data_IF_388611011192
#
_entry.id   IF_388611011192
#
_cell.length_a   1.000
_cell.length_b   1.000
_cell.length_c   1.000
_cell.angle_alpha   90.00
_cell.angle_beta   90.00
_cell.angle_gamma   90.00
#
_symmetry.space_group_name_H-M   'P 1'
#
loop_
_entity.id
_entity.type
_entity.pdbx_description
1 polymer ?
#
# COMPACT_ATOMS: atom_id res chain seq x y z
N UNK A 1 7.01 6.35 -5.55
CA UNK A 1 7.24 6.76 -4.40
C UNK A 1 7.89 8.14 -4.97
N UNK A 2 8.16 9.67 -4.80
CA UNK A 2 9.48 10.39 -5.13
C UNK A 2 10.50 9.73 -5.72
N UNK A 3 11.00 8.86 -4.52
CA UNK A 3 12.48 8.58 -4.79
C UNK A 3 12.29 7.49 -6.25
N UNK A 4 11.43 5.96 -5.82
CA UNK A 4 11.42 5.55 -7.38
C UNK A 4 10.62 6.45 -8.33
N UNK A 5 10.32 7.39 -8.47
CA UNK A 5 9.71 8.55 -9.69
C UNK A 5 11.18 9.26 -10.11
N UNK A 6 11.59 9.86 -9.13
CA UNK A 6 13.04 10.41 -9.58
C UNK A 6 14.44 9.34 -10.18
N UNK A 7 14.30 8.05 -9.69
CA UNK A 7 15.37 7.47 -9.75
C UNK A 7 15.56 7.16 -11.28
N UNK A 8 17.21 7.58 -11.35
CA UNK A 8 17.07 7.47 -13.14
C UNK A 8 17.58 5.94 -13.58
N UNK A 9 17.66 4.78 -12.69
CA UNK A 9 18.08 3.33 -13.25
C UNK A 9 16.29 2.80 -13.69
N UNK A 10 15.45 4.05 -12.84
CA UNK A 10 14.25 3.12 -13.31
C UNK A 10 13.05 3.63 -14.09
N UNK A 11 14.03 4.52 -14.73
CA UNK A 11 13.18 5.57 -15.41
C UNK A 11 12.27 4.65 -17.11
N UNK A 12 12.47 3.53 -17.22
CA UNK A 12 11.88 2.34 -18.12
C UNK A 12 11.09 2.23 -17.64
N UNK A 13 10.94 1.48 -16.36
CA UNK A 13 9.94 0.99 -15.47
C UNK A 13 9.05 1.94 -15.49
N UNK A 14 9.22 3.29 -14.66
CA UNK A 14 8.34 4.32 -15.08
C UNK A 14 7.40 4.89 -16.13
N UNK A 15 8.45 4.92 -17.25
CA UNK A 15 7.62 4.69 -18.30
C UNK A 15 6.83 3.65 -18.91
N UNK A 16 6.93 2.35 -18.72
CA UNK A 16 5.72 1.42 -18.99
C UNK A 16 4.54 1.33 -18.01
N UNK A 17 4.91 1.68 -16.74
CA UNK A 17 4.04 2.42 -15.73
C UNK A 17 2.78 3.04 -16.17
N UNK A 18 3.17 4.07 -16.40
CA UNK A 18 2.51 5.68 -17.34
C UNK A 18 2.13 5.30 -18.97
N UNK A 19 2.81 4.13 -19.59
CA UNK A 19 1.73 4.13 -20.54
C UNK A 19 0.61 2.94 -20.70
N UNK A 20 1.25 1.83 -19.53
CA UNK A 20 -0.37 0.68 -18.80
C UNK A 20 -1.17 1.96 -18.71
N UNK A 21 -1.18 2.64 -17.79
CA UNK A 21 -2.00 3.65 -16.79
C UNK A 21 -2.62 4.34 -17.94
N UNK A 22 -1.99 4.63 -19.25
CA UNK A 22 -2.50 5.74 -19.90
C UNK A 22 -3.42 5.09 -21.49
N UNK A 23 -3.51 3.53 -21.23
CA UNK A 23 -3.60 2.78 -22.34
C UNK A 23 -5.13 2.23 -21.53
N UNK A 24 -5.52 2.43 -20.15
CA UNK A 24 -6.56 2.03 -19.86
C UNK A 24 -7.72 2.81 -20.31
N UNK A 25 -8.87 2.05 -21.41
CA UNK A 25 -9.76 2.65 -22.07
C UNK A 25 -11.15 3.13 -21.38
N UNK A 26 -11.54 2.35 -19.89
CA UNK A 26 -12.94 2.64 -19.37
C UNK A 26 -12.49 3.85 -18.23
N UNK A 27 -12.30 4.75 -18.68
CA UNK A 27 -12.49 6.14 -18.07
C UNK A 27 -13.42 6.25 -16.69
N UNK A 28 -14.63 6.17 -17.36
CA UNK A 28 -16.11 5.96 -15.97
C UNK A 28 -15.55 5.52 -15.56
N UNK A 29 -15.25 3.97 -15.87
CA UNK A 29 -14.94 2.35 -14.40
C UNK A 29 -13.93 2.95 -13.91
N UNK A 30 -12.54 3.69 -14.44
CA UNK A 30 -11.47 4.40 -13.30
C UNK A 30 -12.40 5.31 -12.03
N UNK A 31 -12.99 6.38 -12.74
CA UNK A 31 -13.71 7.28 -12.07
C UNK A 31 -14.61 6.63 -10.69
N UNK A 32 -15.86 5.90 -10.53
CA UNK A 32 -16.29 5.41 -10.42
C UNK A 32 -16.08 4.46 -9.32
N UNK A 33 -14.75 3.67 -9.88
CA UNK A 33 -13.81 2.66 -8.43
C UNK A 33 -13.22 3.75 -8.12
N UNK A 34 -12.32 4.84 -7.80
CA UNK A 34 -11.98 6.18 -7.09
C UNK A 34 -13.23 6.28 -6.71
N UNK A 35 -14.20 7.02 -6.83
CA UNK A 35 -15.54 7.43 -6.27
C UNK A 35 -15.94 6.79 -4.62
N UNK A 36 -15.87 5.36 -5.38
CA UNK A 36 -16.52 4.22 -4.53
C UNK A 36 -15.48 4.38 -3.01
N UNK A 37 -14.25 4.35 -3.29
CA UNK A 37 -13.14 4.41 -2.21
C UNK A 37 -13.29 6.04 -1.37
N UNK A 38 -13.64 6.72 -2.28
CA UNK A 38 -13.16 8.19 -1.21
C UNK A 38 -14.46 8.22 -0.74
N UNK A 39 -15.83 7.86 -1.15
CA UNK A 39 -17.20 8.11 -0.72
C UNK A 39 -17.64 7.15 0.52
N UNK A 40 -16.74 5.87 0.57
CA UNK A 40 -17.53 4.76 1.49
C UNK A 40 -17.38 5.39 2.91
N UNK A 41 -18.03 5.04 3.56
CA UNK A 41 -17.35 5.26 5.45
C UNK A 41 -16.34 4.63 5.83
N UNK A 42 -15.93 5.26 6.07
CA UNK A 42 -14.73 4.42 7.13
C UNK A 42 -15.35 3.34 8.12
N UNK A 43 -14.03 2.27 8.23
CA UNK A 43 -14.44 1.18 8.96
C UNK A 43 -13.56 1.01 10.23
N UNK A 44 -12.84 2.44 10.63
CA UNK A 44 -12.30 2.52 11.52
C UNK A 44 -12.52 1.38 12.90
N UNK A 45 -13.78 1.90 13.58
CA UNK A 45 -14.68 1.95 14.66
C UNK A 45 -14.56 0.52 14.49
N UNK A 46 -14.28 -0.65 13.61
CA UNK A 46 -14.82 -1.92 13.44
C UNK A 46 -13.66 -2.99 13.52
N UNK A 47 -12.23 -2.13 13.34
CA UNK A 47 -10.86 -2.78 14.00
C UNK A 47 -10.50 -3.31 14.90
N UNK A 48 -10.69 -2.96 15.85
CA UNK A 48 -10.80 -3.68 16.95
C UNK A 48 -11.76 -5.16 17.23
N UNK A 49 -12.60 -5.62 16.27
CA UNK A 49 -13.21 -6.76 16.38
C UNK A 49 -12.36 -7.35 15.32
N UNK A 50 -10.72 -7.04 15.21
CA UNK A 50 -9.74 -8.17 14.21
C UNK A 50 -9.38 -8.65 15.66
N UNK A 51 -9.27 -9.88 15.87
CA UNK A 51 -8.65 -11.01 16.59
C UNK A 51 -7.49 -11.60 15.99
N UNK A 52 -7.07 -11.94 14.92
CA UNK A 52 -6.18 -12.76 14.46
C UNK A 52 -4.95 -11.83 14.45
N UNK A 53 -3.86 -12.65 13.61
CA UNK A 53 -2.36 -11.72 13.42
C UNK A 53 -2.74 -11.00 12.30
N UNK A 54 -2.33 -9.85 12.30
CA UNK A 54 -2.33 -8.75 11.23
C UNK A 54 -0.71 -8.26 10.99
N UNK A 55 -0.34 -7.58 9.02
CA UNK A 55 0.46 -6.79 9.50
C UNK A 55 0.07 -6.29 8.01
N UNK A 56 0.37 -4.91 9.06
CA UNK A 56 -0.13 -3.42 7.66
C UNK A 56 1.46 -3.35 7.17
N UNK A 57 1.43 -2.60 5.98
CA UNK A 57 2.82 -2.30 5.10
C UNK A 57 1.93 -1.31 4.43
N UNK A 58 3.18 0.02 4.79
CA UNK A 58 2.62 1.16 3.80
C UNK A 58 4.21 1.51 3.49
N UNK A 59 4.19 2.42 2.34
CA UNK A 59 5.37 3.24 1.84
C UNK A 59 5.38 4.71 2.53
N UNK A 60 7.06 4.91 2.98
CA UNK A 60 7.22 5.79 3.76
C UNK A 60 7.09 7.19 2.95
N UNK A 61 7.02 7.01 2.16
CA UNK A 61 6.23 8.74 0.93
C UNK A 61 5.27 8.45 0.48
N UNK A 62 4.17 7.32 0.78
CA UNK A 62 2.89 7.13 0.35
C UNK A 62 2.11 8.70 0.93
N UNK A 63 1.52 9.32 -0.05
CA UNK A 63 0.71 10.41 0.21
C UNK A 63 -0.92 10.29 0.19
N UNK A 64 -1.35 8.95 -0.44
CA UNK A 64 -2.67 8.65 -0.51
C UNK A 64 -3.48 8.29 0.90
N UNK A 65 -2.45 7.14 1.15
CA UNK A 65 -2.43 6.66 1.97
C UNK A 65 -1.43 6.57 3.32
N UNK A 66 -1.43 7.83 3.56
CA UNK A 66 0.09 8.18 4.52
C UNK A 66 0.14 7.02 5.61
N UNK A 67 1.86 7.50 6.00
CA UNK A 67 1.94 6.19 7.00
C UNK A 67 1.27 6.51 8.64
N UNK A 68 0.98 7.68 9.16
CA UNK A 68 -0.17 8.10 10.29
C UNK A 68 -1.20 7.57 10.11
N UNK A 69 -1.66 7.24 8.98
CA UNK A 69 -2.97 6.35 9.01
C UNK A 69 -2.47 4.69 9.48
N UNK A 70 -1.79 4.11 8.84
CA UNK A 70 -1.74 2.92 9.04
C UNK A 70 -0.83 2.70 10.47
N UNK A 71 -0.53 3.68 10.83
CA UNK A 71 -0.20 3.75 12.59
C UNK A 71 -1.28 3.49 13.21
N UNK A 72 -1.94 4.16 13.37
CA UNK A 72 -3.23 4.86 13.64
C UNK A 72 -4.15 3.35 13.78
N UNK A 73 -4.01 2.53 12.04
CA UNK A 73 -4.82 1.28 12.06
C UNK A 73 -4.12 0.03 12.75
N UNK A 74 -2.85 0.21 12.94
CA UNK A 74 -2.03 -0.45 14.01
C UNK A 74 -1.85 -0.96 15.41
N UNK A 75 -2.10 0.64 16.11
CA UNK A 75 -2.68 0.40 17.25
C UNK A 75 -4.32 0.37 17.82
N UNK A 76 -4.87 -0.11 16.07
CA UNK A 76 -6.62 -0.53 16.48
C UNK A 76 -6.79 -1.67 16.89
N UNK A 77 -5.82 -2.58 16.35
CA UNK A 77 -5.72 -3.85 16.03
C UNK A 77 -4.78 -4.38 17.31
N UNK A 78 -4.95 -4.95 17.93
CA UNK A 78 -4.41 -6.21 19.08
C UNK A 78 -3.47 -6.64 18.86
N UNK A 79 -3.42 -7.45 17.81
CA UNK A 79 -2.64 -8.18 17.18
C UNK A 79 -1.73 -8.09 15.76
N UNK A 80 -1.61 -6.36 15.60
CA UNK A 80 -1.14 -5.55 14.16
C UNK A 80 0.04 -5.55 14.40
N UNK A 81 0.94 -5.80 13.60
CA UNK A 81 2.80 -5.32 13.09
C UNK A 81 1.93 -4.48 12.18
N UNK A 82 2.88 -3.26 11.92
CA UNK A 82 3.75 -2.16 10.62
C UNK A 82 4.93 -2.39 10.60
N UNK A 83 4.41 -2.25 9.17
CA UNK A 83 5.94 -2.47 8.36
C UNK A 83 5.91 -0.69 7.31
N UNK A 84 6.89 -0.38 7.65
CA UNK A 84 7.26 0.90 6.37
C UNK A 84 8.22 0.71 5.59
N UNK A 85 7.72 0.58 4.37
CA UNK A 85 8.83 0.46 3.25
C UNK A 85 9.47 1.79 2.93
N UNK A 86 10.91 1.82 3.47
CA UNK A 86 11.37 2.97 2.74
C UNK A 86 11.00 3.41 1.25
N UNK A 87 11.47 4.42 0.99
CA UNK A 87 11.23 5.01 -0.49
C UNK A 87 10.66 4.29 -1.47
N UNK A 88 9.41 4.06 -1.08
CA UNK A 88 8.05 3.55 -1.57
C UNK A 88 6.83 4.21 -0.96
N UNK A 89 6.30 4.80 -2.41
CA UNK A 89 4.90 4.91 -2.23
C UNK A 89 3.62 4.86 -1.80
N UNK A 90 2.85 4.89 -2.34
CA UNK A 90 0.63 4.01 -2.27
C UNK A 90 1.34 3.33 -2.94
N UNK A 91 1.90 2.61 -4.02
CA UNK A 91 2.03 1.04 -4.95
C UNK A 91 3.39 0.86 -4.39
N UNK A 92 3.84 0.40 -3.42
CA UNK A 92 4.64 0.16 -2.27
C UNK A 92 5.41 -1.43 -3.13
N UNK A 93 4.51 -1.99 -4.06
CA UNK A 93 4.99 -3.40 -4.39
C UNK A 93 5.12 -2.98 -5.37
N UNK A 94 5.40 -1.83 -6.00
CA UNK A 94 6.00 -1.21 -7.54
C UNK A 94 6.90 -0.68 -7.49
N UNK A 95 7.01 0.20 -5.90
CA UNK A 95 8.11 0.67 -5.88
C UNK A 95 9.37 -0.05 -5.55
N UNK A 96 9.23 -1.01 -4.53
CA UNK A 96 10.08 -1.95 -3.92
C UNK A 96 9.30 -3.94 -3.70
N UNK A 97 9.53 -3.87 -4.50
CA UNK A 97 8.91 -5.15 -4.74
C UNK A 97 9.66 -5.88 -3.90
N UNK A 98 10.96 -5.87 -3.71
CA UNK A 98 11.69 -7.32 -3.02
C UNK A 98 11.23 -6.92 -1.54
N UNK A 99 10.84 -5.90 -1.31
CA UNK A 99 10.93 -5.33 0.75
C UNK A 99 9.98 -5.93 0.77
N UNK A 100 8.46 -5.71 -0.10
CA UNK A 100 7.39 -6.21 0.18
C UNK A 100 7.06 -7.86 0.49
N UNK A 101 7.66 -8.36 -0.59
CA UNK A 101 7.55 -9.91 -0.89
C UNK A 101 8.14 -10.49 0.39
N UNK A 102 9.24 -9.55 0.87
CA UNK A 102 10.44 -10.10 2.35
C UNK A 102 9.17 -10.15 3.62
N UNK A 103 8.67 -8.83 3.43
CA UNK A 103 7.55 -8.68 4.69
C UNK A 103 6.67 -9.72 4.76
N UNK A 104 6.06 -9.71 3.65
CA UNK A 104 4.65 -10.53 3.65
C UNK A 104 5.20 -12.25 3.44
N UNK A 105 6.35 -12.38 3.48
CA UNK A 105 7.24 -13.84 3.49
C UNK A 105 7.47 -14.18 5.11
N UNK A 106 7.88 -13.33 5.97
CA UNK A 106 8.56 -12.93 7.34
C UNK A 106 7.10 -12.98 8.25
N UNK A 107 6.19 -12.67 7.88
CA UNK A 107 4.84 -12.26 8.37
C UNK A 107 4.23 -14.14 8.15
N UNK A 108 4.38 -14.26 7.26
CA UNK A 108 3.37 -15.66 6.85
C UNK A 108 4.33 -17.07 7.70
N UNK A 109 5.49 -16.84 7.79
CA UNK A 109 6.68 -17.73 8.42
C UNK A 109 6.13 -17.17 10.15
N UNK A 110 6.08 -15.95 10.39
CA UNK A 110 5.25 -16.40 11.39
C UNK A 110 3.87 -16.99 11.92
N UNK A 111 3.24 -16.37 11.65
CA UNK A 111 1.78 -17.19 11.43
C UNK A 111 1.44 -18.67 11.23
N UNK A 112 2.50 -19.39 10.02
CA UNK A 112 1.96 -20.76 9.73
C UNK A 112 2.57 -22.00 10.55
N UNK A 113 3.42 -21.28 11.71
CA UNK A 113 3.74 -21.87 13.03
C UNK A 113 2.86 -22.28 14.09
#
# INVERSE_FOLDING_TARGET
>A
GQSFLNDPARQDEVARWKKFLASIPNRKGMTNAVKGVLTRGSFYDQLGKISVPTQILVGEEDVATTPDKSERMAAAIAHASLVRIPKAGHQSNVDAPEAVNQAIGAFLEKVGK
#
